data_IF_117866527500
#
_entry.id   IF_117866527500
#
_cell.length_a   1.000
_cell.length_b   1.000
_cell.length_c   1.000
_cell.angle_alpha   90.00
_cell.angle_beta   90.00
_cell.angle_gamma   90.00
#
_symmetry.space_group_name_H-M   'P 1'
#
loop_
_entity.id
_entity.type
_entity.pdbx_description
1 polymer ?
#
# COMPACT_ATOMS: atom_id res chain seq x y z
N UNK A 1 30.86 1.79 0.40
CA UNK A 1 29.58 1.48 0.30
C UNK A 1 28.54 1.96 1.18
N UNK A 2 27.18 2.59 0.81
CA UNK A 2 26.27 2.79 1.84
C UNK A 2 25.78 1.73 2.61
N UNK A 3 25.91 0.29 2.25
CA UNK A 3 25.03 -0.73 2.76
C UNK A 3 26.50 -1.37 4.19
N UNK A 4 27.37 -0.82 3.34
CA UNK A 4 28.60 -1.45 4.40
C UNK A 4 28.66 -0.54 5.80
N UNK A 5 28.48 0.96 5.63
CA UNK A 5 28.49 2.11 6.62
C UNK A 5 27.23 1.73 7.64
N UNK A 6 26.10 1.16 7.37
CA UNK A 6 25.28 0.81 7.96
C UNK A 6 25.42 -0.44 8.64
N UNK A 7 26.06 -1.58 7.55
CA UNK A 7 26.76 -2.52 8.40
C UNK A 7 27.01 -2.64 9.68
N UNK A 8 28.59 -1.68 9.97
CA UNK A 8 29.19 -1.58 10.91
C UNK A 8 28.65 -0.81 11.90
N UNK A 9 27.56 0.37 11.84
CA UNK A 9 26.84 0.85 12.36
C UNK A 9 25.94 0.17 13.20
N UNK A 10 25.34 -0.93 12.53
CA UNK A 10 24.14 -1.83 13.57
C UNK A 10 25.31 -3.23 14.67
N UNK A 11 26.61 -3.01 14.00
CA UNK A 11 27.20 -4.06 14.60
C UNK A 11 27.69 -3.13 16.37
N UNK A 12 27.17 -1.98 16.66
CA UNK A 12 27.30 -1.40 18.16
C UNK A 12 26.25 -1.02 18.72
N UNK A 13 26.00 -0.91 19.97
CA UNK A 13 24.56 -0.47 20.73
C UNK A 13 23.97 -1.35 20.57
N UNK A 14 24.51 -2.34 20.85
CA UNK A 14 22.93 -3.52 21.28
C UNK A 14 23.29 -4.01 22.77
N UNK A 15 23.50 -2.75 23.95
CA UNK A 15 23.71 -3.14 25.37
C UNK A 15 22.30 -2.00 25.85
N UNK A 16 22.73 -2.07 27.27
CA UNK A 16 21.77 -0.94 27.59
C UNK A 16 22.77 0.61 27.53
N UNK A 17 24.12 0.38 27.19
CA UNK A 17 24.80 1.81 26.89
C UNK A 17 24.69 2.03 25.89
N UNK A 18 24.22 3.43 25.22
CA UNK A 18 24.17 4.14 24.07
C UNK A 18 25.79 3.92 23.54
N UNK A 19 25.75 3.63 22.35
CA UNK A 19 27.03 3.24 21.43
C UNK A 19 27.24 4.84 20.59
N UNK A 20 28.29 4.78 20.09
CA UNK A 20 28.24 6.13 19.27
C UNK A 20 29.22 5.38 17.79
N UNK A 21 28.95 5.80 16.89
CA UNK A 21 29.79 5.52 16.05
C UNK A 21 30.31 7.13 14.97
N UNK A 22 31.33 7.57 15.01
CA UNK A 22 31.96 8.38 14.18
C UNK A 22 32.37 8.22 12.86
N UNK A 23 31.82 8.73 12.10
CA UNK A 23 32.32 8.75 10.58
C UNK A 23 33.26 9.75 10.07
N UNK A 24 34.21 9.67 9.79
CA UNK A 24 35.37 11.15 9.73
C UNK A 24 36.02 10.89 8.61
N UNK A 25 36.37 11.95 7.52
CA UNK A 25 36.62 12.14 6.03
C UNK A 25 38.17 13.01 6.38
N UNK A 26 38.83 12.78 5.30
CA UNK A 26 40.10 13.56 5.21
C UNK A 26 39.47 15.25 4.93
N UNK A 27 39.99 16.11 5.72
CA UNK A 27 39.35 17.47 5.50
C UNK A 27 39.95 18.09 3.98
N UNK A 28 41.36 17.65 3.43
CA UNK A 28 41.56 18.03 2.44
C UNK A 28 40.86 17.30 0.79
N UNK A 29 40.24 16.07 1.31
CA UNK A 29 39.67 15.45 -0.10
C UNK A 29 38.25 16.11 -0.20
N UNK A 30 37.72 16.62 -1.28
CA UNK A 30 36.68 17.31 -2.10
C UNK A 30 35.97 15.70 -2.00
N UNK A 31 34.52 15.36 -1.36
CA UNK A 31 33.35 14.55 -1.21
C UNK A 31 32.77 14.75 -2.75
N UNK A 32 32.83 13.84 -3.26
CA UNK A 32 31.75 13.92 -4.52
C UNK A 32 30.18 14.28 -3.93
N UNK A 33 29.34 14.73 -4.52
CA UNK A 33 28.13 14.76 -4.13
C UNK A 33 27.42 13.56 -4.03
N UNK A 34 27.76 12.10 -4.65
CA UNK A 34 27.16 10.95 -3.96
C UNK A 34 27.78 10.55 -2.85
N UNK A 35 28.76 11.30 -2.70
CA UNK A 35 29.71 10.55 -1.26
C UNK A 35 29.09 11.55 -0.13
N UNK A 36 28.89 12.84 -0.66
CA UNK A 36 28.40 13.88 0.29
C UNK A 36 26.89 13.05 1.24
N UNK A 37 25.68 12.72 -0.43
CA UNK A 37 24.78 12.24 -0.05
C UNK A 37 24.28 10.99 0.97
N UNK A 38 25.46 9.95 0.60
CA UNK A 38 25.10 8.94 1.55
C UNK A 38 25.64 8.94 2.65
N UNK A 39 26.71 10.37 3.07
CA UNK A 39 26.78 10.39 4.67
C UNK A 39 26.01 11.21 5.37
N UNK A 40 24.95 11.93 4.85
CA UNK A 40 23.71 12.62 4.59
C UNK A 40 22.56 11.34 4.97
N UNK A 41 22.08 10.86 4.27
CA UNK A 41 21.11 9.54 4.27
C UNK A 41 21.51 8.89 5.65
N UNK A 42 22.60 8.49 5.95
CA UNK A 42 22.88 7.41 6.95
C UNK A 42 22.49 8.53 8.26
N UNK A 43 23.17 9.51 8.35
CA UNK A 43 23.12 10.40 9.61
C UNK A 43 21.06 10.26 10.05
N UNK A 44 21.04 10.25 9.07
CA UNK A 44 18.73 10.71 9.22
C UNK A 44 18.41 9.15 9.65
N UNK A 45 19.01 7.82 9.31
CA UNK A 45 18.75 6.54 9.60
C UNK A 45 18.39 6.39 11.31
N UNK A 46 17.96 6.74 12.09
CA UNK A 46 17.91 6.61 13.74
C UNK A 46 17.43 5.42 14.37
N UNK A 47 16.70 4.52 13.65
CA UNK A 47 15.23 3.77 14.12
C UNK A 47 15.56 2.22 13.10
N UNK A 48 15.27 1.30 14.26
CA UNK A 48 14.73 0.09 14.30
C UNK A 48 14.23 -0.08 12.98
N UNK A 49 14.81 -0.53 11.49
CA UNK A 49 13.62 -0.71 10.38
C UNK A 49 14.46 -0.01 9.45
N UNK A 50 15.84 0.76 9.78
CA UNK A 50 16.14 1.51 8.43
C UNK A 50 17.46 0.11 7.83
N UNK A 51 17.23 -0.73 7.52
CA UNK A 51 17.77 -1.60 6.47
C UNK A 51 17.18 -1.53 5.45
N UNK A 52 15.94 -1.36 5.46
CA UNK A 52 15.22 -1.09 3.75
C UNK A 52 15.16 0.39 3.34
N UNK A 53 14.89 1.31 3.86
CA UNK A 53 15.23 2.88 3.38
C UNK A 53 16.41 2.79 2.66
N UNK A 54 17.91 1.79 3.52
CA UNK A 54 19.18 1.60 2.62
C UNK A 54 18.86 1.20 1.66
N UNK A 55 18.10 -0.03 0.75
CA UNK A 55 18.53 -0.50 -0.15
C UNK A 55 17.43 0.07 -1.34
N UNK A 56 16.38 0.99 -0.94
CA UNK A 56 15.85 1.89 -1.70
C UNK A 56 16.49 2.91 -1.97
N UNK A 57 17.40 3.82 -1.32
CA UNK A 57 18.75 4.54 -1.60
C UNK A 57 19.19 4.41 -2.41
N UNK A 58 20.14 2.88 -1.93
CA UNK A 58 20.71 2.49 -3.08
C UNK A 58 20.46 2.46 -4.42
N UNK A 59 19.46 1.85 -4.53
CA UNK A 59 18.45 2.20 -5.86
C UNK A 59 18.49 3.37 -6.59
N UNK A 60 17.99 4.26 -6.12
CA UNK A 60 18.10 5.87 -6.68
C UNK A 60 19.84 6.59 -6.91
N UNK A 61 20.40 6.40 -5.69
CA UNK A 61 21.86 6.49 -5.51
C UNK A 61 22.65 5.79 -6.80
N UNK A 62 22.56 4.84 -7.55
CA UNK A 62 23.18 4.46 -8.13
C UNK A 62 22.25 4.76 -10.10
N UNK A 63 21.72 5.23 -9.80
CA UNK A 63 20.56 5.71 -11.19
C UNK A 63 20.22 4.28 -11.43
N UNK A 64 19.01 4.48 -11.72
CA UNK A 64 18.16 3.53 -12.83
C UNK A 64 18.75 3.99 -14.09
N UNK A 65 19.30 2.79 -14.51
CA UNK A 65 20.38 3.37 -15.77
C UNK A 65 19.57 3.73 -16.77
N UNK A 66 19.95 4.90 -17.90
CA UNK A 66 19.56 5.87 -18.97
C UNK A 66 18.68 4.31 -19.78
N UNK A 67 17.72 3.87 -19.84
CA UNK A 67 17.67 2.99 -21.09
C UNK A 67 16.01 3.70 -21.53
N UNK A 68 16.26 4.29 -22.43
CA UNK A 68 15.50 4.79 -23.75
C UNK A 68 14.25 4.01 -24.03
N UNK A 69 12.99 4.48 -23.18
CA UNK A 69 11.96 3.96 -23.59
C UNK A 69 10.84 4.07 -22.41
N UNK A 70 9.72 5.32 -23.08
CA UNK A 70 8.94 6.23 -22.41
C UNK A 70 7.71 5.41 -21.84
N UNK A 71 7.78 4.16 -21.51
CA UNK A 71 6.06 3.41 -21.46
C UNK A 71 6.43 2.85 -19.93
N UNK A 72 7.43 2.44 -18.91
CA UNK A 72 7.56 2.06 -17.78
C UNK A 72 8.13 2.85 -16.30
N UNK A 73 7.66 4.31 -16.71
CA UNK A 73 7.98 5.24 -15.14
C UNK A 73 6.75 4.61 -13.82
N UNK A 74 5.42 3.77 -14.81
CA UNK A 74 4.06 3.76 -13.82
C UNK A 74 4.10 2.57 -12.82
N UNK A 75 5.25 1.88 -13.46
CA UNK A 75 5.40 0.31 -12.16
C UNK A 75 6.72 0.40 -11.23
N UNK A 76 7.68 1.42 -11.59
CA UNK A 76 8.47 1.84 -10.05
C UNK A 76 7.71 2.34 -9.16
N UNK A 77 6.99 3.36 -10.06
CA UNK A 77 5.95 3.76 -8.63
C UNK A 77 4.66 2.79 -8.01
N UNK A 78 4.39 2.08 -8.66
CA UNK A 78 3.45 0.87 -8.12
C UNK A 78 4.32 0.13 -7.22
N UNK A 79 5.65 -0.67 -7.15
CA UNK A 79 6.32 -1.02 -6.33
C UNK A 79 6.44 -0.19 -4.84
N UNK A 80 6.66 0.93 -5.05
CA UNK A 80 6.85 1.97 -3.89
C UNK A 80 5.76 2.36 -3.37
N UNK A 81 4.28 2.23 -3.62
CA UNK A 81 3.05 1.96 -2.30
C UNK A 81 3.02 0.43 -2.07
N UNK A 82 3.22 -0.57 -2.84
CA UNK A 82 3.10 -1.89 -2.49
C UNK A 82 3.81 -2.04 -1.23
N UNK A 83 5.32 -2.18 -1.08
CA UNK A 83 6.09 -1.84 -0.17
C UNK A 83 6.17 -1.03 1.11
N UNK A 84 5.27 0.45 0.79
CA UNK A 84 5.07 0.81 1.21
C UNK A 84 3.96 0.80 2.73
N UNK A 85 2.88 0.18 1.74
CA UNK A 85 1.71 -0.06 2.26
C UNK A 85 2.03 -1.98 3.12
N UNK A 86 3.05 -2.13 2.99
CA UNK A 86 3.46 -3.52 3.12
C UNK A 86 4.23 -3.30 4.90
N UNK A 87 5.04 -2.45 4.70
CA UNK A 87 5.63 -1.65 6.21
C UNK A 87 4.99 -0.77 6.98
N UNK A 88 3.90 -0.57 6.63
CA UNK A 88 2.47 -0.04 7.70
C UNK A 88 1.81 -1.21 7.93
N UNK A 89 1.65 -1.57 7.12
CA UNK A 89 0.89 -2.93 8.20
C UNK A 89 1.87 -3.79 9.03
N UNK A 90 3.44 -4.07 8.66
CA UNK A 90 4.07 -4.52 9.44
C UNK A 90 4.16 -3.75 11.07
N UNK A 91 4.57 -2.36 10.71
CA UNK A 91 4.38 -1.35 11.46
C UNK A 91 3.64 -1.39 12.15
N UNK A 92 2.41 -1.28 12.07
CA UNK A 92 0.95 -1.54 12.62
C UNK A 92 0.71 -3.17 13.40
N UNK A 93 1.16 -3.69 12.92
CA UNK A 93 1.25 -5.54 13.83
C UNK A 93 2.05 -5.19 14.63
N UNK A 94 3.42 -4.97 14.59
CA UNK A 94 3.94 -5.02 15.46
C UNK A 94 4.15 -3.84 16.94
N UNK A 95 3.22 -2.45 16.23
CA UNK A 95 2.44 -1.89 17.50
C UNK A 95 1.39 -2.36 18.02
N UNK A 96 0.66 -3.15 17.60
CA UNK A 96 -0.20 -3.89 18.16
C UNK A 96 0.00 -4.99 18.97
N UNK A 97 1.42 -5.66 18.96
CA UNK A 97 2.02 -6.89 19.50
C UNK A 97 2.38 -6.63 20.92
N UNK A 98 3.29 -5.19 20.85
CA UNK A 98 3.52 -4.84 21.97
C UNK A 98 2.44 -3.98 22.54
N UNK A 99 1.12 -3.73 22.68
CA UNK A 99 0.03 -3.38 23.61
C UNK A 99 -0.47 -4.57 24.00
N UNK A 100 -0.17 -5.02 25.35
CA UNK A 100 -1.17 -5.79 25.89
C UNK A 100 -2.67 -5.51 25.93
N UNK A 101 -3.24 -6.12 25.30
CA UNK A 101 -4.97 -5.28 25.50
C UNK A 101 -5.47 -6.58 25.85
N UNK A 102 -5.91 -6.29 26.84
CA UNK A 102 -6.88 -7.02 27.97
C UNK A 102 -7.75 -6.89 27.26
N UNK A 103 -8.36 -8.11 26.16
CA UNK A 103 -10.05 -7.81 25.77
C UNK A 103 -9.98 -8.79 24.46
N UNK A 104 -10.61 -9.86 25.12
CA UNK A 104 -10.58 -10.95 24.26
C UNK A 104 -11.52 -10.78 22.78
N UNK A 105 -10.88 -10.74 21.83
CA UNK A 105 -11.72 -11.37 20.70
C UNK A 105 -10.69 -11.94 19.71
N UNK A 106 -10.81 -12.75 19.06
CA UNK A 106 -10.13 -13.63 18.19
C UNK A 106 -9.20 -12.83 17.12
N UNK A 107 -8.13 -13.23 16.82
CA UNK A 107 -7.63 -12.61 16.10
C UNK A 107 -7.34 -13.41 14.49
N UNK A 108 -8.76 -12.69 14.09
CA UNK A 108 -8.70 -12.89 12.83
C UNK A 108 -7.84 -12.88 12.08
N UNK A 109 -7.51 -13.88 11.15
CA UNK A 109 -5.85 -14.17 10.08
C UNK A 109 -5.96 -12.84 9.52
N UNK A 110 -4.89 -12.02 9.74
CA UNK A 110 -4.61 -10.44 8.70
C UNK A 110 -4.14 -10.10 7.62
N UNK A 111 -5.03 -11.26 7.11
CA UNK A 111 -4.76 -10.88 5.43
C UNK A 111 -5.46 -10.03 4.75
N UNK A 112 -5.02 -9.31 3.72
CA UNK A 112 -5.00 -8.05 3.64
C UNK A 112 -5.48 -7.86 1.38
N UNK A 113 -6.85 -7.70 1.69
CA UNK A 113 -7.20 -7.65 -0.26
C UNK A 113 -5.95 -6.90 -1.46
N UNK A 114 -5.69 -7.00 -2.06
CA UNK A 114 -4.75 -6.57 -3.29
C UNK A 114 -5.67 -6.06 -4.46
N UNK A 115 -5.26 -4.55 -4.41
CA UNK A 115 -6.44 -4.03 -5.39
C UNK A 115 -5.57 -3.56 -6.15
N UNK A 116 -5.81 -3.86 -7.22
CA UNK A 116 -4.88 -2.97 -8.57
C UNK A 116 -6.14 -2.41 -9.57
N UNK A 117 -6.36 -1.37 -10.37
CA UNK A 117 -7.53 -1.12 -10.75
C UNK A 117 -6.71 -0.20 -11.93
N UNK A 118 -5.47 0.27 -11.90
CA UNK A 118 -4.37 0.86 -12.72
C UNK A 118 -4.62 2.74 -13.21
N UNK A 119 -4.62 3.28 -11.09
CA UNK A 119 -5.05 4.43 -11.22
C UNK A 119 -4.26 4.87 -9.87
N UNK A 120 -3.42 5.95 -9.66
CA UNK A 120 -2.65 6.40 -8.80
C UNK A 120 -3.58 7.24 -7.58
N UNK A 121 -2.96 6.44 -6.43
CA UNK A 121 -3.62 6.05 -5.00
C UNK A 121 -2.92 7.03 -4.28
N UNK A 122 -2.71 8.06 -3.78
CA UNK A 122 -1.39 8.71 -2.62
C UNK A 122 -2.21 9.74 -1.95
N UNK A 123 -1.75 10.14 -1.65
CA UNK A 123 -1.77 11.75 -0.79
C UNK A 123 -0.62 12.68 -1.06
N UNK A 124 -0.65 13.27 -1.98
CA UNK A 124 0.49 14.63 -2.61
C UNK A 124 1.12 15.15 -1.62
N UNK A 125 2.49 15.07 -1.52
CA UNK A 125 3.20 16.20 -0.81
C UNK A 125 2.63 17.68 -1.09
N UNK A 126 2.10 18.01 -1.91
CA UNK A 126 1.20 19.47 -2.45
C UNK A 126 0.08 19.37 -1.71
N UNK A 127 -0.34 18.09 -0.80
CA UNK A 127 -1.42 18.26 -0.43
C UNK A 127 -1.69 18.72 0.99
N UNK A 128 -0.39 17.63 1.52
CA UNK A 128 0.12 17.30 2.94
C UNK A 128 1.38 17.47 2.98
N UNK A 129 2.51 18.84 2.96
CA UNK A 129 3.68 18.95 2.97
C UNK A 129 4.02 18.08 3.90
N UNK A 130 3.56 17.75 5.02
CA UNK A 130 4.37 17.06 6.84
C UNK A 130 4.58 15.67 6.08
N UNK A 131 5.27 14.83 6.31
CA UNK A 131 5.61 13.92 6.20
C UNK A 131 4.55 13.21 7.49
N UNK A 132 5.39 12.94 8.61
CA UNK A 132 4.41 13.04 9.32
C UNK A 132 3.07 12.23 9.75
N UNK A 133 2.54 13.80 9.28
CA UNK A 133 1.11 14.13 9.55
C UNK A 133 0.59 13.25 8.27
N UNK A 134 1.08 13.03 6.82
CA UNK A 134 0.65 12.23 5.83
C UNK A 134 0.76 10.59 6.70
N UNK A 135 2.22 10.51 7.46
CA UNK A 135 2.03 8.85 7.72
C UNK A 135 0.66 8.70 8.78
N UNK A 136 0.64 9.60 9.80
CA UNK A 136 -0.51 9.66 10.76
C UNK A 136 -2.10 9.26 9.57
N UNK A 137 -2.16 10.03 8.84
CA UNK A 137 -3.38 9.57 7.89
C UNK A 137 -3.54 8.51 6.92
N UNK A 138 -2.63 8.11 6.40
CA UNK A 138 -2.35 6.55 5.91
C UNK A 138 -2.84 5.36 7.16
N UNK A 139 -2.37 5.60 8.47
CA UNK A 139 -2.39 4.64 9.68
C UNK A 139 -4.04 4.75 9.97
N UNK A 140 -4.33 5.84 9.97
CA UNK A 140 -5.88 6.00 10.40
C UNK A 140 -6.97 5.79 9.12
N UNK A 141 -6.44 5.74 7.98
CA UNK A 141 -7.07 5.26 6.51
C UNK A 141 -7.42 3.59 6.87
N UNK A 142 -6.39 3.17 7.12
CA UNK A 142 -6.13 1.67 7.86
C UNK A 142 -7.19 1.24 8.42
N UNK A 143 -7.39 1.83 9.75
CA UNK A 143 -8.53 1.15 10.32
C UNK A 143 -10.01 1.80 10.24
N UNK A 144 -9.80 2.53 8.70
CA UNK A 144 -11.72 2.84 8.96
C UNK A 144 -12.34 1.47 8.52
N UNK A 145 -13.08 1.35 8.62
CA UNK A 145 -14.18 0.01 8.86
C UNK A 145 -16.07 0.38 7.67
N UNK A 146 -16.32 0.97 7.75
CA UNK A 146 -17.60 1.43 7.27
C UNK A 146 -17.49 2.60 6.34
N UNK A 147 -18.61 3.04 5.86
CA UNK A 147 -18.48 4.61 5.16
C UNK A 147 -19.19 5.52 5.80
N UNK A 148 -19.41 5.62 6.72
CA UNK A 148 -19.68 7.16 7.55
C UNK A 148 -18.21 7.90 8.00
N UNK A 149 -17.07 6.28 8.50
CA UNK A 149 -15.88 6.54 8.99
C UNK A 149 -15.36 7.39 7.70
N UNK A 150 -15.30 6.58 6.36
CA UNK A 150 -14.82 6.99 5.28
C UNK A 150 -15.50 8.80 5.28
N UNK A 151 -16.65 8.77 5.09
CA UNK A 151 -17.16 10.13 5.08
C UNK A 151 -16.52 10.55 5.96
N UNK A 152 -16.82 10.66 6.85
CA UNK A 152 -15.94 11.95 8.10
C UNK A 152 -14.32 12.13 7.77
N UNK A 153 -13.83 11.05 7.73
CA UNK A 153 -12.81 11.27 7.13
C UNK A 153 -12.08 12.22 6.14
N UNK A 154 -13.28 11.80 5.44
CA UNK A 154 -13.03 12.76 4.35
C UNK A 154 -13.71 14.44 4.80
N UNK A 155 -14.42 14.25 5.43
CA UNK A 155 -14.75 15.75 5.63
C UNK A 155 -13.62 16.73 6.34
N UNK A 156 -13.00 16.01 7.34
CA UNK A 156 -11.77 16.25 8.08
C UNK A 156 -10.52 16.77 7.07
N UNK A 157 -10.40 15.58 6.17
CA UNK A 157 -9.35 15.95 5.03
C UNK A 157 -9.62 17.43 4.35
N UNK A 158 -11.11 17.43 3.72
CA UNK A 158 -11.28 19.40 3.49
C UNK A 158 -11.35 20.05 4.45
N UNK A 159 -11.68 19.97 5.64
CA UNK A 159 -11.34 21.10 6.62
C UNK A 159 -10.04 21.69 6.89
N UNK A 160 -9.51 20.31 6.73
CA UNK A 160 -7.72 20.82 7.37
C UNK A 160 -6.85 20.96 6.02
N UNK A 161 -7.15 20.59 5.09
CA UNK A 161 -6.49 20.55 4.08
C UNK A 161 -7.04 21.32 3.04
N UNK A 162 -8.24 21.11 2.92
CA UNK A 162 -8.91 22.10 1.66
C UNK A 162 -9.44 20.95 0.28
N UNK A 163 -9.83 21.44 -0.86
CA UNK A 163 -10.10 20.65 -1.42
C UNK A 163 -9.58 19.27 -1.71
N UNK A 164 -10.00 18.11 -1.81
CA UNK A 164 -9.43 16.68 -2.16
C UNK A 164 -8.46 16.57 -3.22
N UNK A 165 -7.97 15.76 -3.60
CA UNK A 165 -6.74 15.92 -4.98
C UNK A 165 -7.58 14.46 -5.69
N UNK A 166 -7.72 14.41 -6.67
CA UNK A 166 -8.16 13.09 -7.48
C UNK A 166 -7.22 11.96 -7.27
N UNK A 167 -6.02 11.91 -6.62
CA UNK A 167 -5.45 10.58 -6.17
C UNK A 167 -5.48 10.05 -4.05
N UNK A 168 -6.42 11.32 -4.06
CA UNK A 168 -6.93 11.03 -2.12
C UNK A 168 -8.49 11.00 -2.67
N UNK A 169 -9.02 11.28 -3.38
CA UNK A 169 -10.46 10.53 -3.65
C UNK A 169 -10.30 9.18 -4.32
N UNK A 170 -9.25 9.00 -5.04
CA UNK A 170 -9.33 7.52 -5.11
C UNK A 170 -8.80 6.59 -4.38
N UNK A 171 -7.62 7.23 -3.54
CA UNK A 171 -7.13 6.44 -1.88
C UNK A 171 -8.69 6.04 -1.41
N UNK A 172 -9.82 7.15 -1.18
CA UNK A 172 -10.91 6.74 -0.16
C UNK A 172 -11.64 5.50 -0.63
N UNK A 173 -11.79 5.74 -1.73
CA UNK A 173 -12.50 4.62 -3.02
C UNK A 173 -12.21 3.35 -2.63
N UNK A 174 -10.18 3.28 -3.36
CA UNK A 174 -9.91 1.96 -2.57
C UNK A 174 -10.14 1.49 -0.82
N UNK A 175 -10.20 2.01 -0.29
CA UNK A 175 -10.43 2.18 0.85
C UNK A 175 -11.73 1.51 1.27
N UNK A 176 -13.05 1.78 0.89
CA UNK A 176 -14.07 1.30 0.78
C UNK A 176 -13.89 -0.09 -0.09
N UNK A 177 -13.69 0.07 -1.00
CA UNK A 177 -13.57 -1.21 -1.80
C UNK A 177 -12.82 -2.70 -1.34
N UNK A 178 -11.32 -2.46 -0.82
CA UNK A 178 -10.77 -3.08 0.40
C UNK A 178 -12.00 -3.64 2.09
N UNK A 179 -12.64 -2.83 1.82
CA UNK A 179 -13.98 -3.18 2.83
C UNK A 179 -14.91 -3.93 2.54
N UNK A 180 -14.89 -3.94 1.31
CA UNK A 180 -16.21 -4.99 0.96
C UNK A 180 -15.46 -6.14 0.58
N UNK A 181 -14.02 -6.03 -0.18
CA UNK A 181 -13.54 -7.25 -0.16
C UNK A 181 -13.27 -8.16 0.85
N UNK A 182 -12.97 -7.45 2.13
CA UNK A 182 -12.74 -8.39 3.32
C UNK A 182 -14.37 -8.90 3.35
N UNK A 183 -15.40 -8.42 3.34
CA UNK A 183 -17.20 -8.98 3.38
C UNK A 183 -17.29 -10.20 2.63
N UNK A 184 -16.35 -9.42 1.51
CA UNK A 184 -16.34 -10.93 0.13
C UNK A 184 -15.68 -11.89 0.15
N UNK A 185 -15.04 -12.27 1.18
CA UNK A 185 -13.70 -13.55 1.34
C UNK A 185 -12.84 -12.96 -0.38
N UNK A 186 -12.65 -11.77 -0.57
CA UNK A 186 -11.71 -11.67 -1.82
C UNK A 186 -10.57 -11.21 -1.13
N UNK A 187 -9.10 -11.66 -2.12
CA UNK A 187 -7.81 -11.31 -1.50
C UNK A 187 -7.20 -10.70 -2.94
N UNK A 188 -7.88 -10.54 -3.84
CA UNK A 188 -7.04 -10.06 -4.84
C UNK A 188 -8.20 -9.79 -5.87
N UNK A 189 -8.30 -8.19 -6.56
CA UNK A 189 -9.13 -7.96 -7.36
C UNK A 189 -7.94 -7.15 -8.44
N UNK A 190 -7.88 -7.79 -9.44
CA UNK A 190 -7.02 -7.03 -10.79
C UNK A 190 -8.13 -6.80 -11.55
N UNK A 191 -8.14 -5.08 -12.26
CA UNK A 191 -9.25 -4.72 -13.53
C UNK A 191 -8.64 -3.91 -14.34
N UNK A 192 -9.07 -3.90 -15.47
CA UNK A 192 -8.17 -3.66 -17.22
C UNK A 192 -9.67 -3.20 -17.40
N UNK A 193 -9.02 -2.50 -18.71
CA UNK A 193 -10.17 -2.17 -19.84
C UNK A 193 -11.31 -3.26 -20.12
N UNK A 194 -11.12 -4.10 -19.92
CA UNK A 194 -11.61 -5.63 -20.56
C UNK A 194 -12.37 -6.17 -18.76
N UNK A 195 -12.45 -5.76 -18.14
CA UNK A 195 -13.12 -5.98 -16.85
C UNK A 195 -12.30 -6.27 -15.53
N UNK A 196 -12.45 -7.32 -14.80
CA UNK A 196 -11.41 -7.87 -13.84
C UNK A 196 -11.47 -9.24 -13.41
N UNK A 197 -10.67 -9.38 -12.67
CA UNK A 197 -10.57 -11.12 -12.21
C UNK A 197 -10.12 -10.69 -10.90
N UNK A 198 -11.09 -11.87 -10.35
CA UNK A 198 -11.40 -11.70 -8.50
C UNK A 198 -10.77 -12.81 -8.20
N UNK A 199 -9.71 -13.11 -7.36
CA UNK A 199 -9.35 -14.01 -6.64
C UNK A 199 -9.99 -13.86 -5.04
N UNK A 200 -10.32 -15.38 -4.69
CA UNK A 200 -10.47 -15.38 -3.42
C UNK A 200 -9.86 -16.01 -2.39
N UNK A 201 -10.11 -15.38 -1.32
CA UNK A 201 -9.01 -16.13 0.20
C UNK A 201 -9.06 -16.84 0.46
N UNK A 202 -7.87 -18.08 0.29
CA UNK A 202 -7.52 -19.45 0.48
C UNK A 202 -8.05 -19.96 -1.05
N UNK A 203 -8.26 -19.39 -1.95
CA UNK A 203 -9.02 -19.73 -3.27
C UNK A 203 -10.42 -20.22 -3.06
N UNK A 204 -11.23 -19.75 -2.14
CA UNK A 204 -12.17 -20.66 -1.81
C UNK A 204 -13.44 -19.54 -1.73
N UNK A 205 -14.34 -19.23 -2.40
CA UNK A 205 -15.61 -18.56 -2.66
C UNK A 205 -16.63 -18.62 -1.15
N UNK A 206 -16.87 -17.70 -0.19
CA UNK A 206 -17.83 -17.79 1.20
C UNK A 206 -18.36 -18.70 0.75
N UNK A 207 -19.50 -18.62 -0.44
CA UNK A 207 -20.82 -18.70 -0.44
C UNK A 207 -21.15 -19.15 -2.27
N UNK A 208 -20.62 -20.41 -2.25
CA UNK A 208 -20.52 -20.70 -3.58
C UNK A 208 -22.11 -21.06 -4.13
N UNK A 209 -23.07 -21.05 -3.55
CA UNK A 209 -24.51 -21.71 -4.08
C UNK A 209 -24.98 -19.91 -4.99
N UNK A 210 -25.03 -19.28 -3.69
CA UNK A 210 -25.45 -17.92 -4.10
C UNK A 210 -24.43 -17.18 -5.28
N UNK A 211 -23.13 -17.67 -5.20
CA UNK A 211 -22.66 -16.76 -6.16
C UNK A 211 -22.47 -17.12 -7.40
N UNK A 212 -22.94 -19.20 -7.89
CA UNK A 212 -23.64 -19.75 -9.38
C UNK A 212 -24.85 -19.08 -9.71
N UNK A 213 -25.71 -18.72 -8.40
CA UNK A 213 -27.15 -18.19 -8.92
C UNK A 213 -26.80 -16.89 -9.44
N UNK A 214 -25.83 -16.25 -8.43
CA UNK A 214 -25.43 -14.57 -9.04
C UNK A 214 -24.87 -14.37 -10.68
N UNK A 215 -24.00 -15.58 -10.82
CA UNK A 215 -23.12 -16.04 -12.25
C UNK A 215 -24.56 -16.24 -13.56
N UNK A 216 -25.33 -16.83 -13.06
CA UNK A 216 -26.60 -16.91 -13.95
C UNK A 216 -27.44 -16.27 -14.44
N UNK A 217 -27.21 -14.91 -13.18
CA UNK A 217 -28.47 -14.22 -13.68
C UNK A 217 -27.49 -13.28 -14.39
N UNK A 218 -26.07 -12.67 -14.34
CA UNK A 218 -25.72 -11.59 -15.17
C UNK A 218 -25.46 -12.49 -16.42
N UNK A 219 -25.59 -13.69 -16.81
CA UNK A 219 -25.77 -13.92 -18.14
C UNK A 219 -24.55 -14.00 -19.16
N UNK A 220 -23.30 -14.97 -18.65
CA UNK A 220 -22.10 -14.88 -19.54
C UNK A 220 -21.04 -13.59 -19.07
N UNK A 221 -21.39 -12.77 -18.59
CA UNK A 221 -20.77 -11.23 -17.95
C UNK A 221 -19.71 -12.13 -16.85
N UNK A 222 -19.73 -13.02 -16.08
CA UNK A 222 -19.10 -13.60 -14.82
C UNK A 222 -18.76 -14.95 -15.65
N UNK A 223 -17.28 -15.31 -15.67
CA UNK A 223 -17.08 -16.81 -15.61
C UNK A 223 -16.09 -16.63 -14.68
N UNK A 224 -15.93 -18.51 -14.31
CA UNK A 224 -15.56 -18.95 -13.16
C UNK A 224 -14.15 -19.85 -14.30
N UNK A 225 -12.87 -19.05 -13.59
CA UNK A 225 -11.63 -19.92 -14.57
C UNK A 225 -11.79 -21.63 -13.82
N UNK A 226 -10.48 -22.12 -14.37
CA UNK A 226 -10.34 -23.07 -13.97
C UNK A 226 -9.14 -23.42 -12.42
N UNK A 227 -8.96 -21.92 -12.69
CA UNK A 227 -7.98 -21.16 -11.30
C UNK A 227 -9.14 -21.06 -10.21
N UNK A 228 -9.95 -21.57 -10.18
CA UNK A 228 -11.04 -20.87 -9.08
C UNK A 228 -11.20 -19.18 -8.88
N UNK A 229 -10.52 -18.56 -9.86
CA UNK A 229 -10.61 -17.16 -10.22
C UNK A 229 -11.80 -16.46 -10.81
N UNK A 230 -12.77 -15.77 -10.49
CA UNK A 230 -13.61 -14.98 -11.24
C UNK A 230 -13.34 -13.95 -12.11
N UNK A 231 -13.72 -14.16 -13.25
CA UNK A 231 -13.49 -13.19 -14.69
C UNK A 231 -14.76 -12.25 -14.57
N UNK A 232 -15.02 -10.83 -14.50
CA UNK A 232 -15.70 -10.26 -14.74
C UNK A 232 -15.60 -9.36 -16.02
N UNK A 233 -16.32 -9.95 -16.99
CA UNK A 233 -15.90 -9.04 -18.50
C UNK A 233 -17.01 -8.07 -18.67
N UNK A 234 -16.24 -7.19 -18.43
CA UNK A 234 -16.76 -5.98 -19.09
C UNK A 234 -16.45 -4.75 -19.90
N UNK A 235 -16.76 -3.37 -20.04
CA UNK A 235 -15.85 -2.59 -20.81
C UNK A 235 -15.60 -1.05 -20.01
N UNK A 236 -14.21 -0.94 -19.54
CA UNK A 236 -13.63 -0.16 -18.14
C UNK A 236 -12.91 0.41 -18.92
N UNK A 237 -12.57 1.58 -19.71
CA UNK A 237 -12.15 1.96 -20.67
C UNK A 237 -11.39 3.21 -19.74
N UNK A 238 -11.80 3.57 -18.95
CA UNK A 238 -11.11 4.64 -17.87
C UNK A 238 -10.37 4.11 -16.96
N UNK A 239 -9.90 4.62 -15.87
CA UNK A 239 -9.54 4.05 -14.60
C UNK A 239 -10.50 4.51 -13.52
N UNK A 240 -11.39 5.92 -13.62
CA UNK A 240 -12.55 6.09 -12.76
C UNK A 240 -13.88 5.02 -13.30
N UNK A 241 -14.35 4.24 -14.76
CA UNK A 241 -14.96 3.35 -14.70
C UNK A 241 -14.54 2.11 -14.09
N UNK A 242 -13.74 1.70 -13.99
CA UNK A 242 -12.70 0.39 -13.20
C UNK A 242 -13.26 0.42 -12.00
N UNK A 243 -12.85 1.20 -11.01
CA UNK A 243 -12.89 1.94 -9.65
C UNK A 243 -14.37 1.93 -9.51
N UNK A 244 -15.10 2.15 -9.72
CA UNK A 244 -17.01 2.57 -9.87
C UNK A 244 -17.39 0.96 -10.38
N UNK A 245 -16.77 0.11 -11.59
CA UNK A 245 -17.14 -0.59 -11.53
C UNK A 245 -16.46 -1.92 -11.14
N UNK A 246 -15.56 -1.87 -10.33
CA UNK A 246 -15.02 -2.86 -9.66
C UNK A 246 -15.74 -2.24 -7.75
N UNK A 247 -16.10 -1.17 -7.49
CA UNK A 247 -17.03 -0.87 -6.48
C UNK A 247 -18.54 -1.59 -6.36
N UNK A 248 -18.95 -1.55 -7.31
CA UNK A 248 -20.48 -2.03 -7.98
C UNK A 248 -20.26 -3.85 -7.48
N UNK A 249 -18.96 -4.05 -8.49
CA UNK A 249 -18.55 -5.40 -8.35
C UNK A 249 -18.53 -6.37 -6.76
N UNK A 250 -18.12 -5.60 -6.36
CA UNK A 250 -17.85 -5.68 -4.40
C UNK A 250 -18.80 -6.00 -3.85
N UNK A 251 -20.10 -4.66 -4.25
CA UNK A 251 -20.77 -4.51 -2.95
C UNK A 251 -22.45 -5.43 -3.70
N UNK A 252 -22.67 -5.66 -4.92
CA UNK A 252 -23.00 -6.97 -5.53
C UNK A 252 -22.44 -8.38 -4.42
N UNK A 253 -21.31 -8.55 -4.26
CA UNK A 253 -20.77 -10.12 -4.12
C UNK A 253 -20.52 -10.22 -2.63
N UNK A 254 -20.29 -8.74 -1.82
CA UNK A 254 -20.86 -8.74 -0.43
C UNK A 254 -21.92 -9.21 0.05
N UNK A 255 -23.39 -8.66 -0.79
CA UNK A 255 -24.33 -9.36 -0.86
C UNK A 255 -24.74 -10.35 -0.65
N UNK A 256 -24.02 -11.68 -1.22
CA UNK A 256 -24.02 -12.90 -1.49
C UNK A 256 -23.52 -13.61 -0.33
N UNK A 257 -23.29 -12.95 0.79
CA UNK A 257 -22.20 -13.90 2.37
C UNK A 257 -23.20 -13.31 3.14
#
# INVERSE_FOLDING_TARGET
GLAQLYQIRGRIGRSKLRGYAYLTYDPGKKLTDQAMKRLEVIETLDTLGAGFQLASHDMDIRGAGNLLGEEQSGHIREVGVELYQQMLEEAVAAAREGLDWEGGEVAEEKWSPQINVGMSVLIPDGYVEDLNVRMSLYRRLSELHDKEAIEAFAAELIDRFGPIPEEVENLLQIVEIKQLCKQAGVDRVEAGPKGAVIGFYKDTPPHIPALMGWMQEKGGALKLRPDQKLVAIRQWDTPAQRVKGVRSLMREMACLV
#
